data_IF_970475880965
#
_entry.id   IF_970475880965
#
_cell.length_a   1.000
_cell.length_b   1.000
_cell.length_c   1.000
_cell.angle_alpha   90.00
_cell.angle_beta   90.00
_cell.angle_gamma   90.00
#
_symmetry.space_group_name_H-M   'P 1'
#
loop_
_entity.id
_entity.type
_entity.pdbx_description
1 polymer ?
#
# COMPACT_ATOMS: atom_id res chain seq x y z
N UNK A 1 30.33 51.81 27.04
CA UNK A 1 30.87 50.24 26.68
C UNK A 1 29.52 49.53 26.52
N UNK A 2 28.61 49.60 25.71
CA UNK A 2 27.27 48.62 26.13
C UNK A 2 27.14 47.08 25.15
N UNK A 3 27.35 46.17 26.34
CA UNK A 3 26.80 44.61 26.47
C UNK A 3 25.48 44.81 25.22
N UNK A 4 25.75 44.27 24.52
CA UNK A 4 24.58 43.40 23.66
C UNK A 4 24.15 42.37 23.91
N UNK A 5 23.29 42.42 25.09
CA UNK A 5 22.35 41.18 25.39
C UNK A 5 22.05 40.21 24.43
N UNK A 6 22.60 39.02 23.81
CA UNK A 6 22.71 38.04 22.88
C UNK A 6 21.29 37.54 23.28
N UNK A 7 20.19 37.90 22.50
CA UNK A 7 18.62 37.05 22.35
C UNK A 7 19.23 35.26 22.55
N UNK A 8 18.98 34.67 23.09
CA UNK A 8 18.61 32.95 23.70
C UNK A 8 17.65 32.87 22.73
N UNK A 9 17.48 32.74 21.37
CA UNK A 9 16.57 32.16 20.57
C UNK A 9 16.20 30.76 21.03
N UNK A 10 15.42 30.38 21.91
CA UNK A 10 15.14 29.27 21.91
C UNK A 10 14.10 28.77 20.84
N UNK A 11 15.49 28.44 19.75
CA UNK A 11 14.40 27.30 18.77
C UNK A 11 13.83 26.29 19.40
N UNK A 12 12.74 25.91 19.90
CA UNK A 12 11.30 24.91 19.93
C UNK A 12 11.87 24.26 19.06
N UNK A 13 12.14 23.01 18.25
CA UNK A 13 12.00 22.35 17.31
C UNK A 13 10.90 21.73 17.42
N UNK A 14 10.07 22.21 16.63
CA UNK A 14 8.61 20.96 16.33
C UNK A 14 9.08 19.59 16.43
N UNK A 15 8.49 19.39 17.32
CA UNK A 15 8.56 18.03 17.54
C UNK A 15 8.54 17.39 15.67
N UNK A 16 9.40 16.09 16.24
CA UNK A 16 9.46 15.34 14.12
C UNK A 16 8.24 15.34 13.46
N UNK A 17 8.08 14.48 14.56
CA UNK A 17 6.28 14.43 13.42
C UNK A 17 5.61 15.71 13.01
N UNK A 18 5.46 16.24 13.39
CA UNK A 18 5.15 18.20 12.85
C UNK A 18 5.53 18.70 11.77
N UNK A 19 7.24 18.20 11.43
CA UNK A 19 7.82 18.95 10.73
C UNK A 19 7.65 18.15 9.27
N UNK A 20 7.86 16.28 9.72
CA UNK A 20 7.09 15.77 8.95
C UNK A 20 5.94 15.53 8.17
N UNK A 21 4.75 16.12 8.88
CA UNK A 21 3.78 16.26 8.63
C UNK A 21 3.66 17.73 7.76
N UNK A 22 4.30 18.69 8.20
CA UNK A 22 4.37 19.20 7.38
C UNK A 22 4.67 19.75 5.80
N UNK A 23 6.20 18.81 5.58
CA UNK A 23 6.88 19.04 4.78
C UNK A 23 5.90 17.92 3.78
N UNK A 24 5.51 17.00 4.18
CA UNK A 24 4.23 15.82 3.35
C UNK A 24 3.19 16.44 3.02
N UNK A 25 2.33 17.74 3.89
CA UNK A 25 1.29 18.50 2.72
C UNK A 25 1.75 19.44 2.62
N UNK A 26 2.97 20.01 2.24
CA UNK A 26 3.93 20.92 1.30
C UNK A 26 3.73 20.23 -0.32
N UNK A 27 4.06 18.93 -0.44
CA UNK A 27 3.88 18.59 -1.84
C UNK A 27 2.47 17.90 -2.13
N UNK A 28 1.81 18.67 -2.56
CA UNK A 28 0.80 18.54 -3.37
C UNK A 28 0.28 17.22 -4.15
N UNK A 29 1.76 16.35 -4.36
CA UNK A 29 1.18 14.96 -4.94
C UNK A 29 1.27 14.24 -4.00
N UNK A 30 1.84 13.95 -3.25
CA UNK A 30 1.96 13.07 -1.61
C UNK A 30 0.30 12.98 -1.24
N UNK A 31 -0.18 14.44 -0.91
CA UNK A 31 -1.50 14.56 -0.54
C UNK A 31 -2.41 13.96 -1.48
N UNK A 32 -2.43 14.40 -2.80
CA UNK A 32 -3.41 13.74 -3.51
C UNK A 32 -3.69 12.14 -3.74
N UNK A 33 -2.16 11.68 -3.64
CA UNK A 33 -2.03 9.85 -3.50
C UNK A 33 -2.31 9.60 -2.36
N UNK A 34 -2.52 10.32 -1.24
CA UNK A 34 -3.25 10.08 0.38
C UNK A 34 -4.49 9.83 0.28
N UNK A 35 -5.07 11.13 -0.32
CA UNK A 35 -6.53 11.03 -0.77
C UNK A 35 -6.91 9.86 -1.77
N UNK A 36 -6.14 9.39 -2.41
CA UNK A 36 -6.63 8.60 -3.30
C UNK A 36 -6.26 7.42 -2.66
N UNK A 37 -5.50 7.02 -1.74
CA UNK A 37 -5.35 5.95 -1.08
C UNK A 37 -6.60 5.78 0.15
N UNK A 38 -6.86 6.92 0.25
CA UNK A 38 -7.82 6.90 1.31
C UNK A 38 -9.43 6.60 0.64
N UNK A 39 -9.59 6.83 -0.08
CA UNK A 39 -10.57 6.49 -0.88
C UNK A 39 -10.91 4.96 -1.55
N UNK A 40 -9.89 4.32 -1.71
CA UNK A 40 -9.49 2.88 -2.23
C UNK A 40 -10.07 2.25 -0.70
N UNK A 41 -9.21 2.42 0.31
CA UNK A 41 -9.99 1.89 1.30
C UNK A 41 -11.18 2.02 1.86
N UNK A 42 -11.56 2.80 1.88
CA UNK A 42 -12.67 3.13 1.91
C UNK A 42 -13.96 2.52 1.07
N UNK A 43 -13.35 2.16 -0.11
CA UNK A 43 -14.63 1.43 -0.88
C UNK A 43 -13.92 0.05 -0.80
N UNK A 44 -13.16 -0.41 -0.18
CA UNK A 44 -12.78 -1.30 0.13
C UNK A 44 -13.42 -2.31 1.34
N UNK A 45 -13.01 -1.18 2.28
CA UNK A 45 -13.85 -1.60 3.70
C UNK A 45 -15.91 -1.87 3.51
N UNK A 46 -16.06 -0.95 2.52
CA UNK A 46 -17.43 -0.81 2.33
C UNK A 46 -17.91 -1.72 1.22
N UNK A 47 -17.37 -2.40 0.80
CA UNK A 47 -17.43 -2.99 -0.66
C UNK A 47 -18.80 -3.79 -0.73
N UNK A 48 -18.96 -5.08 0.57
CA UNK A 48 -20.48 -5.45 0.64
C UNK A 48 -21.61 -4.93 1.34
N UNK A 49 -21.50 -3.29 1.49
CA UNK A 49 -22.70 -2.30 1.47
C UNK A 49 -22.74 -1.69 0.03
N UNK A 50 -21.71 -1.43 -0.76
CA UNK A 50 -22.24 -0.79 -1.53
C UNK A 50 -22.86 -1.63 -3.14
N UNK A 51 -22.09 -3.04 -2.53
CA UNK A 51 -22.24 -4.23 -4.06
C UNK A 51 -22.59 -5.24 -3.43
N UNK A 52 -23.61 -6.30 -3.21
CA UNK A 52 -23.38 -7.57 -3.01
C UNK A 52 -22.55 -8.47 -3.31
N UNK A 53 -21.55 -9.24 -2.77
CA UNK A 53 -20.89 -10.11 -3.19
C UNK A 53 -21.80 -11.44 -4.40
N UNK A 54 -22.56 -11.68 -3.77
CA UNK A 54 -23.32 -12.96 -4.98
C UNK A 54 -23.29 -11.88 -6.03
N UNK A 55 -23.92 -10.83 -6.36
CA UNK A 55 -24.05 -9.91 -7.70
C UNK A 55 -22.68 -10.33 -8.46
N UNK A 56 -21.72 -10.34 -7.60
CA UNK A 56 -20.84 -9.88 -8.52
C UNK A 56 -20.23 -11.04 -8.88
N UNK A 57 -20.23 -12.30 -8.27
CA UNK A 57 -19.65 -13.37 -8.81
C UNK A 57 -20.72 -14.45 -9.53
N UNK A 58 -22.04 -14.36 -9.51
CA UNK A 58 -22.90 -15.10 -9.96
C UNK A 58 -22.74 -14.46 -11.53
N UNK A 59 -23.11 -15.39 -12.53
CA UNK A 59 -22.85 -15.51 -13.64
C UNK A 59 -24.30 -14.86 -14.62
N UNK A 60 -24.75 -14.18 -15.20
CA UNK A 60 -26.06 -13.53 -15.69
C UNK A 60 -26.04 -13.96 -17.71
N UNK A 61 -25.92 -14.60 -18.45
CA UNK A 61 -25.46 -14.79 -19.49
C UNK A 61 -26.48 -13.82 -20.38
N UNK A 62 -27.59 -12.89 -19.68
CA UNK A 62 -28.51 -12.17 -20.50
C UNK A 62 -28.22 -10.60 -20.70
N UNK A 63 -27.19 -10.67 -19.75
CA UNK A 63 -26.55 -9.38 -19.72
C UNK A 63 -24.32 -8.99 -19.86
N UNK A 64 -24.69 -10.18 -20.88
CA UNK A 64 -23.31 -10.21 -21.18
C UNK A 64 -22.77 -9.00 -21.81
N UNK A 65 -21.58 -8.30 -21.94
CA UNK A 65 -20.89 -7.51 -22.37
C UNK A 65 -21.89 -6.84 -23.19
N UNK A 66 -22.37 -5.96 -22.02
CA UNK A 66 -23.05 -4.88 -21.62
C UNK A 66 -22.28 -3.50 -21.17
N UNK A 67 -22.59 -2.32 -22.04
CA UNK A 67 -21.82 -1.11 -22.01
C UNK A 67 -22.24 -0.62 -20.49
N UNK A 68 -21.18 0.28 -20.19
CA UNK A 68 -21.21 1.11 -19.36
C UNK A 68 -22.89 2.25 -18.97
N UNK A 69 -23.26 1.86 -17.66
CA UNK A 69 -25.46 1.88 -17.74
C UNK A 69 -24.96 3.17 -16.38
N UNK A 70 -26.09 3.02 -15.71
CA UNK A 70 -26.93 3.42 -14.68
C UNK A 70 -26.85 2.53 -13.68
N UNK A 71 -27.24 1.54 -14.20
CA UNK A 71 -27.49 0.14 -13.25
C UNK A 71 -25.64 -0.49 -13.42
N UNK A 72 -24.61 -0.56 -14.61
CA UNK A 72 -23.55 -1.30 -14.57
C UNK A 72 -22.69 0.09 -14.76
N UNK A 73 -22.04 0.66 -13.86
CA UNK A 73 -21.49 1.82 -14.02
C UNK A 73 -20.01 1.37 -15.16
N UNK A 74 -19.46 0.33 -15.06
CA UNK A 74 -18.18 0.15 -15.98
C UNK A 74 -18.43 -0.74 -16.60
N UNK A 75 -20.08 -1.04 -16.75
CA UNK A 75 -20.83 -2.38 -17.56
C UNK A 75 -20.20 -3.82 -16.69
N UNK A 76 -20.44 -4.71 -18.37
CA UNK A 76 -20.77 -6.01 -17.36
C UNK A 76 -19.37 -7.12 -18.56
N UNK A 77 -18.96 -8.24 -17.65
CA UNK A 77 -17.68 -8.87 -18.44
C UNK A 77 -18.43 -9.99 -19.91
N UNK A 78 -17.84 -10.58 -20.12
CA UNK A 78 -18.11 -11.64 -20.77
C UNK A 78 -19.00 -12.96 -20.28
N UNK A 79 -19.25 -12.76 -19.14
CA UNK A 79 -20.20 -14.18 -18.07
C UNK A 79 -20.72 -13.27 -17.49
N UNK A 80 -21.56 -11.39 -17.94
CA UNK A 80 -22.83 -10.98 -17.53
C UNK A 80 -22.34 -10.53 -15.84
N UNK A 81 -21.21 -10.36 -15.34
CA UNK A 81 -21.02 -10.14 -14.14
C UNK A 81 -20.66 -8.20 -13.57
N UNK A 82 -20.90 -7.78 -13.23
CA UNK A 82 -20.92 -6.19 -12.73
C UNK A 82 -19.35 -5.83 -12.58
N UNK A 83 -18.54 -5.37 -13.41
CA UNK A 83 -17.12 -4.92 -13.52
C UNK A 83 -16.91 -4.35 -12.32
N UNK A 84 -17.51 -3.34 -12.39
CA UNK A 84 -17.33 -2.54 -11.06
C UNK A 84 -17.51 -2.68 -9.29
N UNK A 85 -18.49 -4.15 -9.33
CA UNK A 85 -18.42 -4.75 -8.05
C UNK A 85 -17.44 -5.41 -7.76
N UNK A 86 -17.01 -6.23 -9.33
CA UNK A 86 -15.53 -6.82 -8.84
C UNK A 86 -14.22 -6.24 -9.01
N UNK A 87 -14.21 -5.11 -9.20
CA UNK A 87 -12.73 -3.36 -8.99
C UNK A 87 -12.87 -3.77 -7.47
N UNK A 88 -14.19 -2.94 -6.93
CA UNK A 88 -14.46 -3.28 -5.38
C UNK A 88 -14.18 -3.88 -4.28
N UNK A 89 -14.30 -5.44 -4.97
CA UNK A 89 -14.44 -6.68 -3.93
C UNK A 89 -13.05 -6.52 -4.61
N UNK A 90 -11.85 -6.77 -5.59
CA UNK A 90 -10.95 -6.57 -5.67
C UNK A 90 -9.92 -6.03 -4.78
N UNK A 91 -10.35 -4.99 -4.94
CA UNK A 91 -9.56 -4.06 -4.68
C UNK A 91 -9.39 -4.50 -2.88
N UNK A 92 -10.35 -4.92 -2.25
CA UNK A 92 -10.46 -5.43 -0.82
C UNK A 92 -9.45 -6.78 -0.94
N UNK A 93 -9.35 -7.30 -1.41
CA UNK A 93 -8.05 -8.40 -1.67
C UNK A 93 -7.17 -8.30 -1.74
N UNK A 94 -6.38 -7.17 -2.94
CA UNK A 94 -5.41 -6.60 -3.18
C UNK A 94 -4.36 -6.14 -2.27
N UNK A 95 -5.15 -5.13 -1.51
CA UNK A 95 -5.25 -4.42 -0.29
C UNK A 95 -4.63 -5.57 1.31
N UNK A 96 -5.89 -6.52 1.23
CA UNK A 96 -5.18 -7.57 2.61
C UNK A 96 -4.20 -8.02 1.75
N UNK A 97 -3.93 -8.72 0.88
CA UNK A 97 -1.70 -9.26 0.41
C UNK A 97 -1.40 -8.21 0.62
N UNK A 98 -1.40 -7.45 0.32
CA UNK A 98 -0.46 -6.25 0.08
C UNK A 98 0.57 -5.95 2.00
N UNK A 99 -0.59 -5.60 2.76
CA UNK A 99 -1.00 -5.44 3.83
C UNK A 99 -0.15 -6.44 4.45
N UNK A 100 -0.47 -8.29 4.38
CA UNK A 100 0.30 -9.60 4.79
C UNK A 100 0.98 -9.87 3.73
N UNK A 101 1.87 -9.70 2.72
CA UNK A 101 2.83 -9.29 2.42
C UNK A 101 3.90 -8.48 2.43
N UNK A 102 3.90 -7.36 2.91
CA UNK A 102 4.68 -6.45 3.46
C UNK A 102 5.11 -6.86 4.60
N UNK A 103 3.95 -7.20 5.07
CA UNK A 103 4.20 -7.15 6.84
C UNK A 103 5.18 -8.63 7.15
N UNK A 104 4.85 -9.42 6.69
CA UNK A 104 5.79 -10.74 6.32
C UNK A 104 7.03 -10.25 5.95
N UNK A 105 7.57 -10.14 5.23
CA UNK A 105 8.52 -9.16 4.33
C UNK A 105 9.67 -8.09 5.20
N UNK A 106 8.70 -7.82 6.00
CA UNK A 106 9.28 -6.42 7.01
C UNK A 106 9.84 -7.64 8.26
N UNK A 107 8.98 -8.35 8.63
CA UNK A 107 9.19 -9.25 9.64
C UNK A 107 10.87 -10.17 9.47
N UNK A 108 10.31 -10.46 8.48
CA UNK A 108 11.65 -11.33 7.65
C UNK A 108 12.66 -10.73 7.83
N UNK A 109 13.06 -9.42 7.17
CA UNK A 109 13.94 -8.79 6.75
C UNK A 109 14.71 -8.13 7.47
N UNK A 110 13.70 -7.71 8.79
CA UNK A 110 14.41 -7.28 10.07
C UNK A 110 15.11 -8.29 11.33
N UNK A 111 14.53 -9.65 10.81
CA UNK A 111 15.57 -10.58 11.74
C UNK A 111 16.52 -10.99 11.07
N UNK A 112 16.32 -11.21 9.81
CA UNK A 112 17.92 -11.56 9.12
C UNK A 112 18.75 -10.70 9.34
N UNK A 113 18.22 -9.50 8.79
CA UNK A 113 19.32 -7.77 8.72
C UNK A 113 19.78 -7.98 10.30
N UNK A 114 19.06 -7.99 11.18
CA UNK A 114 19.10 -8.10 12.86
C UNK A 114 20.36 -8.91 13.12
N UNK A 115 20.04 -10.33 12.48
CA UNK A 115 20.88 -11.52 13.20
C UNK A 115 22.40 -11.01 12.43
N UNK A 116 22.57 -10.97 10.83
CA UNK A 116 23.16 -10.65 10.66
C UNK A 116 24.07 -9.52 11.30
N UNK A 117 23.54 -7.99 11.39
CA UNK A 117 24.20 -7.53 11.99
C UNK A 117 24.68 -7.75 13.55
N UNK A 118 24.32 -8.29 14.00
CA UNK A 118 24.33 -9.23 15.52
C UNK A 118 25.67 -9.40 15.92
N UNK A 119 25.47 -10.67 15.11
CA UNK A 119 26.75 -11.85 14.76
C UNK A 119 27.76 -11.34 13.97
N UNK A 120 27.41 -10.45 12.91
CA UNK A 120 28.72 -10.58 11.59
C UNK A 120 29.72 -11.88 11.39
N UNK A 121 30.36 -11.42 10.46
CA UNK A 121 31.17 -11.62 10.43
C UNK A 121 30.83 -13.31 9.47
N UNK A 122 31.02 -14.46 9.75
CA UNK A 122 30.99 -15.61 9.01
C UNK A 122 28.98 -15.60 8.95
N UNK A 123 28.60 -15.71 10.00
CA UNK A 123 26.72 -15.12 10.00
C UNK A 123 26.41 -14.60 8.82
N UNK A 124 26.74 -13.45 8.84
CA UNK A 124 26.46 -11.79 8.16
C UNK A 124 26.67 -12.90 6.61
N UNK A 125 28.15 -12.95 6.25
CA UNK A 125 28.33 -13.65 4.91
C UNK A 125 27.42 -14.87 4.18
N UNK A 126 27.31 -15.32 4.90
CA UNK A 126 25.98 -16.66 4.52
C UNK A 126 24.81 -15.96 4.27
N UNK A 127 24.49 -15.31 5.39
CA UNK A 127 22.64 -14.70 5.56
C UNK A 127 22.94 -13.78 3.96
N UNK A 128 23.92 -13.19 3.76
CA UNK A 128 24.14 -12.50 1.97
C UNK A 128 24.04 -13.75 0.72
N UNK A 129 25.44 -14.52 1.40
CA UNK A 129 25.25 -15.31 0.13
C UNK A 129 24.09 -16.21 -0.31
N UNK A 130 23.16 -16.37 0.70
CA UNK A 130 22.08 -16.96 0.25
C UNK A 130 20.93 -16.03 -0.61
N UNK A 131 20.74 -14.91 0.06
CA UNK A 131 20.18 -13.79 -0.67
C UNK A 131 20.43 -13.51 -1.93
N UNK A 132 21.65 -13.12 -1.86
CA UNK A 132 22.21 -13.49 -3.49
C UNK A 132 21.78 -14.22 -4.55
N UNK A 133 22.05 -15.69 -3.86
CA UNK A 133 21.72 -16.60 -4.68
C UNK A 133 19.93 -16.72 -5.09
N UNK A 134 19.62 -16.06 -4.11
CA UNK A 134 17.76 -15.96 -4.38
C UNK A 134 17.66 -15.22 -5.36
N UNK A 135 17.89 -14.03 -4.96
CA UNK A 135 18.26 -12.84 -5.94
C UNK A 135 18.72 -13.31 -7.77
N UNK A 136 19.12 -13.92 -7.89
CA UNK A 136 19.70 -14.46 -9.20
C UNK A 136 19.27 -15.29 -9.72
N UNK A 137 17.66 -15.79 -8.96
CA UNK A 137 16.92 -16.33 -10.05
C UNK A 137 15.94 -15.21 -10.61
N UNK A 138 15.71 -14.71 -12.33
CA UNK A 138 15.44 -13.78 -12.94
C UNK A 138 13.72 -14.41 -12.19
N UNK A 139 13.55 -12.58 -12.14
CA UNK A 139 11.96 -12.83 -11.47
C UNK A 139 10.83 -13.11 -12.30
N UNK A 140 10.92 -13.11 -13.86
CA UNK A 140 9.93 -13.50 -14.95
C UNK A 140 10.04 -15.13 -15.16
N UNK A 141 10.91 -15.61 -13.88
CA UNK A 141 10.72 -17.24 -13.98
C UNK A 141 10.51 -17.69 -12.54
N UNK A 142 9.85 -16.58 -11.91
CA UNK A 142 9.36 -16.77 -10.11
C UNK A 142 7.52 -16.35 -10.38
#
# INVERSE_FOLDING_TARGET
MFGKKKKIVTNTEPGQWREIWRLFCKNKVSVAALIFLIIIIFFALFANVIVDYQTVITPNPQERLLGPSLEHLFGTDHMGRDLFGRVIHGARYSLMFGVVCTSLSLFGGCVLGATAAYFGGKVDTWIMRVIDALMCIPYMLM
#
